data_IF_916470576199
#
_entry.id   IF_916470576199
#
_cell.length_a   1.000
_cell.length_b   1.000
_cell.length_c   1.000
_cell.angle_alpha   90.00
_cell.angle_beta   90.00
_cell.angle_gamma   90.00
#
_symmetry.space_group_name_H-M   'P 1'
#
loop_
_entity.id
_entity.type
_entity.pdbx_description
1 polymer ?
#
# COMPACT_ATOMS: atom_id res chain seq x y z
N UNK A 1 -34.31 -22.04 40.22
CA UNK A 1 -33.82 -22.46 39.14
C UNK A 1 -33.69 -21.20 37.88
N UNK A 2 -33.83 -20.51 38.11
CA UNK A 2 -33.67 -19.37 36.81
C UNK A 2 -32.01 -19.09 36.44
N UNK A 3 -31.19 -19.54 37.06
CA UNK A 3 -29.30 -19.38 37.35
C UNK A 3 -28.80 -19.88 35.87
N UNK A 4 -29.57 -20.79 35.76
CA UNK A 4 -28.36 -21.81 34.64
C UNK A 4 -28.59 -21.61 33.31
N UNK A 5 -29.84 -20.98 32.85
CA UNK A 5 -30.13 -20.26 31.10
C UNK A 5 -29.40 -19.13 31.52
N UNK A 6 -29.54 -18.28 32.60
CA UNK A 6 -28.61 -16.71 32.40
C UNK A 6 -27.20 -16.92 32.12
N UNK A 7 -26.51 -18.43 33.43
CA UNK A 7 -25.41 -18.53 33.26
C UNK A 7 -24.45 -18.69 31.62
N UNK A 8 -25.53 -19.61 31.10
CA UNK A 8 -25.68 -20.06 29.14
C UNK A 8 -25.69 -18.81 28.60
N UNK A 9 -25.93 -18.21 28.94
CA UNK A 9 -25.84 -16.49 28.19
C UNK A 9 -24.79 -15.86 28.20
N UNK A 10 -24.43 -15.85 29.68
CA UNK A 10 -23.27 -14.97 30.06
C UNK A 10 -21.64 -15.48 29.74
N UNK A 11 -21.68 -17.07 29.37
CA UNK A 11 -20.52 -17.49 28.88
C UNK A 11 -20.43 -17.74 27.24
N UNK A 12 -22.37 -17.44 26.39
CA UNK A 12 -22.02 -16.99 24.74
C UNK A 12 -21.32 -15.62 24.64
N UNK A 13 -21.66 -14.90 25.58
CA UNK A 13 -21.30 -13.33 25.39
C UNK A 13 -19.78 -13.30 25.92
N UNK A 14 -19.46 -13.92 26.88
CA UNK A 14 -18.03 -13.33 26.71
C UNK A 14 -17.35 -14.38 25.55
N UNK A 15 -17.49 -16.14 25.10
CA UNK A 15 -16.84 -16.02 24.11
C UNK A 15 -17.28 -15.37 23.09
N UNK A 16 -18.51 -14.73 22.36
CA UNK A 16 -18.36 -13.83 21.50
C UNK A 16 -17.49 -12.51 21.71
N UNK A 17 -17.40 -12.13 22.71
CA UNK A 17 -16.66 -11.01 22.69
C UNK A 17 -14.91 -11.08 22.72
N UNK A 18 -14.45 -12.37 23.33
CA UNK A 18 -13.24 -12.56 23.13
C UNK A 18 -13.07 -13.20 21.96
N UNK A 19 -13.66 -13.92 20.96
CA UNK A 19 -13.57 -14.04 19.64
C UNK A 19 -13.31 -12.57 19.50
N UNK A 20 -14.39 -11.71 19.13
CA UNK A 20 -14.49 -10.49 18.21
C UNK A 20 -13.15 -9.47 19.23
N UNK A 21 -12.33 -10.12 19.90
CA UNK A 21 -11.01 -9.20 20.76
C UNK A 21 -9.85 -10.04 19.98
N UNK A 22 -9.66 -11.10 19.40
CA UNK A 22 -9.02 -11.99 18.64
C UNK A 22 -9.00 -12.05 18.00
N UNK A 23 -9.92 -11.71 16.94
CA UNK A 23 -9.60 -11.11 15.47
C UNK A 23 -9.60 -9.55 15.53
N UNK A 24 -10.05 -9.10 16.39
CA UNK A 24 -9.47 -7.44 16.08
C UNK A 24 -8.06 -7.22 16.12
N UNK A 25 -7.39 -7.96 16.99
CA UNK A 25 -5.98 -8.26 17.54
C UNK A 25 -5.34 -8.50 16.14
N UNK A 26 -5.60 -9.47 15.75
CA UNK A 26 -5.35 -9.99 14.21
C UNK A 26 -5.17 -8.77 13.06
N UNK A 27 -5.80 -7.93 13.25
CA UNK A 27 -6.21 -6.94 11.88
C UNK A 27 -5.45 -5.83 12.29
N UNK A 28 -5.23 -5.44 13.32
CA UNK A 28 -4.22 -4.70 13.96
C UNK A 28 -2.47 -4.62 13.80
N UNK A 29 -2.29 -5.96 13.39
CA UNK A 29 -0.64 -6.81 13.17
C UNK A 29 -0.39 -6.58 11.63
N UNK A 30 -1.52 -6.42 10.38
CA UNK A 30 -0.74 -6.46 9.47
C UNK A 30 -0.54 -5.06 8.73
N UNK A 31 -1.01 -4.01 9.56
CA UNK A 31 -1.31 -2.81 8.95
C UNK A 31 0.12 -1.94 9.03
N UNK A 32 0.92 -1.86 8.19
CA UNK A 32 2.21 -1.03 8.01
C UNK A 32 3.80 -1.77 8.11
N UNK A 33 3.35 -2.96 7.70
CA UNK A 33 4.96 -3.63 7.28
C UNK A 33 6.02 -3.30 6.74
N UNK A 34 5.85 -1.79 5.99
CA UNK A 34 6.82 -1.71 4.62
C UNK A 34 6.31 0.11 5.16
N UNK A 35 5.49 0.29 6.14
CA UNK A 35 5.72 1.84 6.24
C UNK A 35 6.87 2.87 6.22
N UNK A 36 7.66 2.66 7.06
CA UNK A 36 9.07 3.27 7.02
C UNK A 36 9.64 3.10 5.37
N UNK A 37 10.14 1.86 4.46
CA UNK A 37 10.36 1.81 3.42
C UNK A 37 9.06 2.98 2.36
N UNK A 38 7.96 2.82 2.68
CA UNK A 38 6.77 3.98 1.59
C UNK A 38 7.49 4.75 1.96
N UNK A 39 7.57 5.48 3.13
CA UNK A 39 7.85 7.28 3.27
C UNK A 39 9.34 7.62 3.46
N UNK A 40 10.26 6.12 3.08
CA UNK A 40 11.65 6.90 2.42
C UNK A 40 11.44 6.86 1.38
N UNK A 41 11.04 5.93 0.71
CA UNK A 41 10.83 6.16 -1.24
C UNK A 41 9.91 7.20 -1.25
N UNK A 42 8.99 7.88 -0.60
CA UNK A 42 8.52 9.43 -1.03
C UNK A 42 9.52 10.41 -0.75
N UNK A 43 9.96 10.66 -0.02
CA UNK A 43 10.69 11.22 1.07
C UNK A 43 12.08 11.84 0.11
N UNK A 44 12.33 10.93 -0.67
CA UNK A 44 13.57 10.84 -1.65
C UNK A 44 12.92 10.59 -3.24
N UNK A 45 11.68 11.58 -2.99
CA UNK A 45 11.34 11.99 -4.21
C UNK A 45 10.88 10.55 -5.70
N UNK A 46 10.86 9.15 -4.90
CA UNK A 46 10.60 8.35 -5.97
C UNK A 46 8.84 8.28 -6.42
N UNK A 47 8.65 8.21 -7.51
CA UNK A 47 7.38 8.72 -7.70
C UNK A 47 6.85 7.46 -8.62
N UNK A 48 5.81 6.36 -8.47
CA UNK A 48 4.89 5.54 -9.20
C UNK A 48 3.99 6.47 -10.17
N UNK A 49 3.98 6.67 -11.30
CA UNK A 49 2.79 6.74 -12.53
C UNK A 49 2.22 5.29 -12.53
N UNK A 50 0.63 5.59 -12.44
CA UNK A 50 0.03 4.63 -12.67
C UNK A 50 -1.16 4.95 -13.03
N UNK A 51 -1.92 3.25 -13.37
CA UNK A 51 -3.28 3.88 -13.62
C UNK A 51 -4.28 2.77 -12.79
N UNK A 52 -5.20 3.21 -11.97
CA UNK A 52 -6.41 2.23 -11.57
C UNK A 52 -6.73 0.98 -12.23
N UNK A 53 -6.77 1.21 -13.13
CA UNK A 53 -7.27 -0.09 -13.56
C UNK A 53 -5.83 -1.39 -14.50
N UNK A 54 -4.77 -0.28 -14.39
CA UNK A 54 -3.48 -1.36 -14.92
C UNK A 54 -3.13 -2.24 -13.93
N UNK A 55 -3.55 -3.98 -14.61
CA UNK A 55 -3.23 -5.09 -13.79
C UNK A 55 -1.75 -4.92 -13.13
N UNK A 56 -0.48 -4.26 -13.94
CA UNK A 56 0.96 -3.83 -13.21
C UNK A 56 0.69 -3.34 -12.16
N UNK A 57 0.07 -2.02 -12.46
CA UNK A 57 0.05 -1.16 -11.51
C UNK A 57 -0.53 -1.67 -10.09
N UNK A 58 -1.46 -2.69 -10.16
CA UNK A 58 -2.28 -3.10 -9.12
C UNK A 58 -1.65 -4.20 -8.47
N UNK A 59 -0.77 -5.15 -8.68
CA UNK A 59 0.26 -6.17 -8.43
C UNK A 59 1.18 -5.14 -7.97
N UNK A 60 2.17 -3.92 -8.11
CA UNK A 60 2.93 -3.31 -7.34
C UNK A 60 1.93 -2.59 -6.44
N UNK A 61 0.93 -2.33 -6.19
CA UNK A 61 0.25 -1.79 -5.08
C UNK A 61 0.04 -2.62 -3.59
N UNK A 62 -0.31 -4.19 -4.39
CA UNK A 62 -0.22 -5.37 -3.48
C UNK A 62 1.34 -5.47 -2.79
N UNK A 63 2.42 -5.62 -3.34
CA UNK A 63 3.22 -5.84 -2.90
C UNK A 63 3.65 -4.73 -1.48
N UNK A 64 2.91 -3.36 -1.88
CA UNK A 64 2.86 -2.66 -0.84
C UNK A 64 2.10 -2.78 0.23
N UNK A 65 1.12 -3.63 -0.08
CA UNK A 65 -0.02 -4.27 1.06
C UNK A 65 -0.52 -2.77 1.79
N UNK A 66 -1.29 -2.71 3.36
CA UNK A 66 -1.05 -1.21 3.41
C UNK A 66 -0.51 0.06 3.63
N UNK A 67 0.77 -0.26 3.26
CA UNK A 67 1.59 0.76 3.23
C UNK A 67 1.97 1.34 2.10
N UNK A 68 1.35 0.59 1.02
CA UNK A 68 0.79 1.30 -0.02
C UNK A 68 0.25 2.90 -0.08
N UNK A 69 -1.09 2.81 1.05
CA UNK A 69 -1.47 4.42 1.30
C UNK A 69 -0.25 4.76 2.17
N UNK A 70 0.41 4.99 2.59
CA UNK A 70 1.70 5.64 3.57
C UNK A 70 2.38 6.28 2.39
N UNK A 71 2.71 5.17 1.50
CA UNK A 71 3.16 6.15 0.27
C UNK A 71 2.71 7.08 -1.08
N UNK A 72 1.46 6.88 -0.88
CA UNK A 72 0.62 7.60 -1.96
C UNK A 72 0.13 8.82 -1.21
N UNK A 73 0.14 8.92 0.00
CA UNK A 73 -0.24 9.76 1.00
C UNK A 73 1.37 10.72 0.99
N UNK A 74 2.04 10.30 0.94
CA UNK A 74 3.56 11.22 1.15
C UNK A 74 3.94 11.76 -0.18
N UNK A 75 2.96 11.14 -1.28
CA UNK A 75 3.15 12.27 -2.66
C UNK A 75 3.83 10.97 -3.61
N UNK A 76 4.22 9.63 -2.93
CA UNK A 76 4.69 8.50 -3.95
C UNK A 76 4.04 8.21 -5.27
N UNK A 77 2.54 8.51 -5.66
CA UNK A 77 1.95 8.16 -6.60
C UNK A 77 1.13 9.34 -7.14
N UNK A 78 0.79 9.11 -8.78
CA UNK A 78 0.60 10.10 -9.18
C UNK A 78 -0.99 8.89 -10.58
N UNK A 79 -1.88 9.48 -10.08
CA UNK A 79 -3.32 8.52 -11.11
C UNK A 79 -2.86 9.13 -12.50
N UNK A 80 -2.63 8.44 -13.52
CA UNK A 80 -2.29 8.93 -14.99
C UNK A 80 -3.67 8.90 -15.21
N UNK A 81 -4.99 7.96 -14.71
CA UNK A 81 -6.19 7.42 -15.69
C UNK A 81 -7.16 8.24 -15.63
N UNK A 82 -8.05 9.01 -16.86
CA UNK A 82 -9.41 9.34 -16.02
C UNK A 82 -10.34 8.20 -15.93
N UNK A 83 -11.46 8.42 -15.79
CA UNK A 83 -12.57 7.74 -15.63
C UNK A 83 -12.82 6.50 -16.72
N UNK A 84 -12.58 7.08 -18.00
CA UNK A 84 -12.48 6.69 -19.23
C UNK A 84 -11.11 6.03 -19.82
N UNK A 85 -10.37 6.23 -19.16
CA UNK A 85 -9.35 5.40 -19.59
C UNK A 85 -8.32 5.92 -20.24
N UNK A 86 -8.51 7.22 -20.18
CA UNK A 86 -7.44 7.72 -20.81
C UNK A 86 -6.45 8.73 -20.11
N UNK A 87 -5.51 8.91 -20.58
CA UNK A 87 -4.07 9.70 -20.05
C UNK A 87 -4.17 11.23 -19.58
N UNK A 88 -4.00 11.02 -18.12
CA UNK A 88 -4.07 12.65 -17.83
C UNK A 88 -3.32 13.38 -18.38
N UNK A 89 -4.00 15.04 -18.18
CA UNK A 89 -2.52 15.60 -19.12
C UNK A 89 -1.49 15.93 -18.23
N UNK A 90 -1.38 16.04 -17.30
CA UNK A 90 -0.31 16.02 -16.26
C UNK A 90 0.44 14.89 -16.41
N UNK A 91 0.26 13.77 -16.58
CA UNK A 91 1.11 12.65 -16.72
C UNK A 91 1.90 12.58 -18.69
N UNK A 92 1.06 13.40 -19.70
CA UNK A 92 0.88 13.42 -20.51
C UNK A 92 2.43 14.32 -20.98
N UNK A 93 2.61 15.63 -20.23
CA UNK A 93 3.19 16.76 -19.78
C UNK A 93 3.99 16.12 -18.91
N UNK A 94 4.37 15.03 -18.28
CA UNK A 94 5.71 14.74 -17.62
C UNK A 94 6.38 13.09 -18.60
N UNK A 95 5.57 13.15 -20.00
CA UNK A 95 6.40 12.15 -21.03
C UNK A 95 6.02 10.65 -20.78
N UNK A 96 5.03 10.39 -20.07
CA UNK A 96 5.04 8.61 -19.49
C UNK A 96 3.94 8.23 -20.22
N UNK A 97 4.72 6.91 -20.59
CA UNK A 97 4.37 6.13 -21.82
C UNK A 97 4.05 4.95 -21.66
N UNK A 98 4.22 4.65 -20.86
CA UNK A 98 3.58 3.17 -19.79
C UNK A 98 3.32 3.29 -18.68
N UNK A 99 2.52 2.12 -17.93
CA UNK A 99 2.50 1.90 -16.63
C UNK A 99 2.72 0.75 -16.42
N UNK A 100 3.09 0.58 -14.63
CA UNK A 100 3.79 1.49 -13.97
C UNK A 100 5.14 2.28 -14.72
N UNK A 101 5.16 3.03 -14.57
CA UNK A 101 6.12 3.68 -14.50
C UNK A 101 6.86 4.31 -13.22
N UNK A 102 8.58 4.18 -12.60
CA UNK A 102 8.95 4.75 -11.94
C UNK A 102 9.77 6.10 -11.42
N UNK A 103 10.16 6.86 -11.37
CA UNK A 103 10.72 7.87 -10.99
C UNK A 103 11.28 8.36 -10.39
N UNK A 104 12.55 8.66 -10.67
CA UNK A 104 13.66 8.75 -9.18
C UNK A 104 13.74 10.72 -8.87
N UNK A 105 14.63 10.45 -7.93
CA UNK A 105 14.75 11.81 -8.11
C UNK A 105 15.73 12.52 -8.38
N UNK A 106 16.89 11.88 -9.16
CA UNK A 106 17.68 12.04 -10.24
C UNK A 106 16.87 11.68 -11.76
N UNK A 107 15.85 11.87 -11.72
CA UNK A 107 15.32 11.73 -12.99
C UNK A 107 15.23 10.26 -13.88
N UNK A 108 16.00 9.48 -13.24
CA UNK A 108 16.31 8.35 -13.87
C UNK A 108 14.66 7.52 -13.69
N UNK A 109 14.29 6.36 -14.79
CA UNK A 109 12.91 5.79 -14.69
C UNK A 109 13.26 4.23 -14.75
N UNK A 110 12.56 3.36 -14.03
CA UNK A 110 12.12 2.12 -13.94
C UNK A 110 10.91 2.17 -14.64
N UNK A 111 10.57 1.27 -16.04
CA UNK A 111 9.59 0.95 -16.24
C UNK A 111 8.91 -0.49 -16.07
N UNK A 112 7.69 -0.48 -15.75
CA UNK A 112 7.12 -1.79 -15.40
C UNK A 112 6.80 -2.02 -13.63
N UNK A 113 6.12 -3.91 -13.48
CA UNK A 113 6.57 -4.26 -12.18
C UNK A 113 7.70 -3.94 -11.67
N UNK A 114 8.29 -3.57 -10.35
CA UNK A 114 9.07 -3.60 -9.63
C UNK A 114 9.05 -3.83 -8.49
N UNK A 115 9.88 -4.54 -7.70
CA UNK A 115 10.41 -5.54 -6.20
C UNK A 115 10.71 -4.21 -5.43
N UNK A 116 9.93 -4.49 -3.97
CA UNK A 116 10.30 -3.46 -2.76
C UNK A 116 11.88 -3.53 -2.59
N UNK A 117 12.28 -4.35 -2.56
CA UNK A 117 14.06 -4.70 -2.40
C UNK A 117 14.72 -3.54 -3.77
N UNK A 118 14.72 -4.05 -4.84
CA UNK A 118 15.30 -2.67 -6.10
C UNK A 118 14.75 -1.38 -6.03
N UNK A 119 13.60 -1.18 -5.26
CA UNK A 119 13.12 0.13 -5.06
C UNK A 119 13.93 1.02 -4.00
N UNK A 120 13.79 0.12 -2.88
CA UNK A 120 14.48 0.63 -1.81
C UNK A 120 15.98 0.75 -2.04
N UNK A 121 16.52 -0.10 -3.21
CA UNK A 121 17.72 -0.07 -3.20
C UNK A 121 18.20 1.24 -3.82
N UNK A 122 17.98 1.29 -5.04
CA UNK A 122 17.78 2.28 -6.29
C UNK A 122 17.66 3.87 -5.30
N UNK A 123 16.58 4.18 -4.23
CA UNK A 123 16.15 5.07 -3.66
C UNK A 123 17.14 5.53 -2.40
N UNK A 124 17.99 4.47 -2.01
CA UNK A 124 19.12 4.88 -0.77
C UNK A 124 18.33 4.25 0.33
N UNK A 125 16.93 3.69 0.38
CA UNK A 125 16.38 3.07 1.70
C UNK A 125 16.91 2.25 2.25
N UNK A 126 18.25 1.97 2.92
CA UNK A 126 18.79 1.56 3.65
C UNK A 126 18.50 0.65 4.54
N UNK A 127 17.32 1.67 5.42
CA UNK A 127 16.93 0.78 6.87
C UNK A 127 16.02 -0.65 6.10
N UNK A 128 15.78 -0.30 5.39
CA UNK A 128 15.29 -1.46 4.45
C UNK A 128 15.52 -2.87 4.69
N UNK A 129 16.65 -2.68 4.21
CA UNK A 129 17.77 -3.83 3.77
C UNK A 129 18.38 -4.67 4.57
N UNK A 130 18.32 -4.20 6.03
CA UNK A 130 18.81 -5.07 6.70
C UNK A 130 17.94 -6.27 7.53
#
# INVERSE_FOLDING_TARGET
MKKKNSYLVYVVIIAVAIVGFLIFRSAASSSGQYDELAQCLADNGVVMYGAWWCPHCQNNKKLFGDSWDTFAAAGGYVECSTAQRTQTELCQNEGITGYPTWRFADGSELNGERGLLELAQKAGCEAFLQ
#
